data_IF_835567501496
#
_entry.id   IF_835567501496
#
_cell.length_a   1.000
_cell.length_b   1.000
_cell.length_c   1.000
_cell.angle_alpha   90.00
_cell.angle_beta   90.00
_cell.angle_gamma   90.00
#
_symmetry.space_group_name_H-M   'P 1'
#
loop_
_entity.id
_entity.type
_entity.pdbx_description
1 polymer ?
#
# COMPACT_ATOMS: atom_id res chain seq x y z
N UNK A 1 23.23 -9.40 1.25
CA UNK A 1 21.97 -8.91 0.55
C UNK A 1 20.82 -9.50 0.86
N UNK A 2 19.89 -9.50 1.28
CA UNK A 2 18.38 -10.38 1.48
C UNK A 2 18.14 -10.93 -0.10
N UNK A 3 17.79 -11.79 0.10
CA UNK A 3 17.14 -12.35 -1.13
C UNK A 3 16.07 -11.19 -1.57
N UNK A 4 15.34 -11.00 -2.94
CA UNK A 4 13.99 -10.33 -2.88
C UNK A 4 12.95 -11.10 -2.32
N UNK A 5 12.54 -12.91 -2.27
CA UNK A 5 11.92 -13.64 -1.63
C UNK A 5 11.83 -13.34 -0.27
N UNK A 6 12.69 -13.00 0.24
CA UNK A 6 13.03 -13.02 2.34
C UNK A 6 12.04 -11.89 2.49
N UNK A 7 11.92 -11.21 1.62
CA UNK A 7 11.08 -9.67 2.39
C UNK A 7 9.74 -9.46 1.55
N UNK A 8 8.92 -10.23 1.00
CA UNK A 8 7.56 -10.34 0.65
C UNK A 8 6.79 -10.96 1.75
N UNK A 9 5.49 -10.77 1.71
CA UNK A 9 4.94 -10.92 2.77
C UNK A 9 4.30 -12.48 3.45
N UNK A 10 5.43 -13.02 2.30
CA UNK A 10 5.55 -14.68 3.09
C UNK A 10 6.02 -15.20 4.69
N UNK A 11 6.55 -13.95 5.35
CA UNK A 11 7.17 -13.69 6.34
C UNK A 11 6.49 -12.92 7.12
N UNK A 12 4.86 -12.68 7.19
CA UNK A 12 4.15 -12.48 8.41
C UNK A 12 4.45 -12.91 9.41
N UNK A 13 4.54 -11.82 10.43
CA UNK A 13 3.95 -11.94 11.67
C UNK A 13 3.00 -11.53 12.45
N UNK A 14 1.92 -11.73 13.70
CA UNK A 14 1.10 -11.20 13.87
C UNK A 14 0.89 -9.67 14.30
N UNK A 15 2.44 -9.24 14.89
CA UNK A 15 2.49 -7.82 14.18
C UNK A 15 2.59 -6.83 13.26
N UNK A 16 2.79 -7.60 12.07
CA UNK A 16 2.55 -6.94 10.98
C UNK A 16 1.18 -6.23 10.56
N UNK A 17 0.40 -7.51 10.89
CA UNK A 17 -0.94 -7.14 10.42
C UNK A 17 -1.90 -5.93 11.69
N UNK A 18 -1.38 -6.06 12.98
CA UNK A 18 -1.41 -5.28 13.79
C UNK A 18 -0.95 -3.51 13.40
N UNK A 19 0.39 -3.50 12.98
CA UNK A 19 0.54 -1.99 12.37
C UNK A 19 -0.13 -1.96 10.96
N UNK A 20 -0.69 -2.96 10.54
CA UNK A 20 -0.93 -2.42 8.96
C UNK A 20 -2.66 -1.74 9.25
N UNK A 21 -3.34 -2.61 10.07
CA UNK A 21 -4.25 -1.94 10.66
C UNK A 21 -4.54 -0.97 11.11
N UNK A 22 -3.84 -0.58 11.97
CA UNK A 22 -3.69 0.79 12.88
C UNK A 22 -3.29 2.08 11.68
N UNK A 23 -2.93 1.99 10.34
CA UNK A 23 -2.11 2.72 9.31
C UNK A 23 -3.68 3.00 8.64
N UNK A 24 -4.86 2.52 8.86
CA UNK A 24 -5.70 3.05 8.20
C UNK A 24 -6.54 4.01 8.09
N UNK A 25 -6.25 4.77 9.72
CA UNK A 25 -6.63 5.66 9.89
C UNK A 25 -5.38 6.71 9.34
N UNK A 26 -4.26 6.99 9.03
CA UNK A 26 -3.42 7.18 8.82
C UNK A 26 -3.19 7.37 7.19
N UNK A 27 -3.68 6.73 6.68
CA UNK A 27 -3.99 6.68 5.15
C UNK A 27 -5.07 7.49 4.95
N UNK A 28 -6.25 7.47 5.67
CA UNK A 28 -7.71 8.13 5.15
C UNK A 28 -7.51 9.88 5.60
N UNK A 29 -6.18 10.24 6.67
CA UNK A 29 -5.41 11.10 7.08
C UNK A 29 -4.97 12.20 5.75
N UNK A 30 -3.98 10.86 5.30
CA UNK A 30 -2.85 11.68 4.49
C UNK A 30 -3.88 11.81 3.13
N UNK A 31 -4.60 10.90 2.49
CA UNK A 31 -5.62 10.71 1.46
C UNK A 31 -6.58 11.55 1.11
N UNK A 32 -7.31 12.36 2.48
CA UNK A 32 -8.10 13.57 2.10
C UNK A 32 -6.93 14.64 2.30
N UNK A 33 -5.51 14.57 3.18
CA UNK A 33 -5.04 15.68 2.86
C UNK A 33 -4.34 16.26 1.78
N UNK A 34 -3.68 15.09 1.07
CA UNK A 34 -2.94 15.58 0.10
C UNK A 34 -3.46 15.12 -1.16
N UNK A 35 -5.15 14.46 -1.57
CA UNK A 35 -5.59 14.45 -2.54
C UNK A 35 -7.40 14.64 -2.54
N UNK A 36 -7.62 15.51 -1.83
CA UNK A 36 -9.06 16.35 -1.56
C UNK A 36 -10.07 15.08 -1.16
N UNK A 37 -11.16 15.88 -0.74
CA UNK A 37 -12.22 15.27 -0.15
C UNK A 37 -13.29 14.37 -1.44
N UNK A 38 -12.79 14.49 -2.71
CA UNK A 38 -13.81 13.67 -3.61
C UNK A 38 -13.63 11.94 -3.65
N UNK A 39 -12.64 11.37 -3.27
CA UNK A 39 -11.65 10.16 -2.48
C UNK A 39 -10.28 10.25 -3.15
N UNK A 40 -9.81 8.95 -3.20
CA UNK A 40 -8.79 8.16 -2.95
C UNK A 40 -8.43 6.67 -2.93
N UNK A 41 -7.58 5.96 -3.41
CA UNK A 41 -7.04 4.68 -3.33
C UNK A 41 -5.84 4.76 -2.47
N UNK A 42 -5.82 3.44 -1.49
CA UNK A 42 -4.63 2.66 -1.04
C UNK A 42 -4.17 1.15 -2.09
N UNK A 43 -3.10 1.17 -2.47
CA UNK A 43 -3.00 0.36 -3.46
C UNK A 43 -1.65 -0.31 -2.28
N UNK A 44 -1.65 -2.07 -1.97
CA UNK A 44 -0.28 -2.31 -1.97
C UNK A 44 -0.03 -3.23 -3.05
N UNK A 45 1.08 -3.55 -2.81
CA UNK A 45 1.57 -4.60 -4.37
C UNK A 45 2.79 -5.76 -3.45
N UNK A 46 2.34 -6.94 -3.95
CA UNK A 46 2.92 -7.68 -3.22
C UNK A 46 3.52 -8.64 -4.81
N UNK A 47 4.87 -8.97 -4.74
CA UNK A 47 6.21 -9.62 -5.54
C UNK A 47 5.82 -9.17 -7.42
N UNK A 48 6.48 -9.64 -7.76
CA UNK A 48 6.80 -9.39 -9.15
C UNK A 48 5.13 -9.30 -10.21
N UNK A 49 4.49 -10.03 -9.82
CA UNK A 49 3.08 -9.69 -10.63
C UNK A 49 2.00 -9.17 -10.09
N UNK A 50 2.08 -8.55 -8.80
CA UNK A 50 1.99 -7.35 -8.23
C UNK A 50 2.20 -6.03 -8.23
N UNK A 51 2.98 -5.72 -9.17
CA UNK A 51 4.30 -4.88 -9.13
C UNK A 51 4.91 -3.70 -8.43
N UNK A 52 5.60 -4.59 -7.43
CA UNK A 52 6.54 -4.59 -6.60
C UNK A 52 7.89 -4.12 -7.07
N UNK A 53 8.16 -3.14 -7.00
CA UNK A 53 9.48 -2.79 -7.58
C UNK A 53 10.60 -2.79 -6.22
N UNK A 54 10.19 -2.19 -5.10
CA UNK A 54 11.11 -1.87 -3.89
C UNK A 54 10.63 -2.59 -2.98
N UNK A 55 11.41 -3.86 -2.65
CA UNK A 55 10.89 -4.95 -1.40
C UNK A 55 11.11 -4.12 0.04
N UNK A 56 10.29 -3.56 0.44
CA UNK A 56 9.84 -3.07 1.66
C UNK A 56 8.40 -2.89 1.69
N UNK A 57 7.73 -2.72 3.24
CA UNK A 57 6.22 -2.59 3.40
C UNK A 57 5.96 -0.94 2.62
N UNK A 58 5.13 -1.27 1.57
CA UNK A 58 5.24 0.48 1.62
C UNK A 58 3.57 0.43 0.68
N UNK A 59 3.02 1.55 0.77
CA UNK A 59 1.46 2.09 0.64
C UNK A 59 1.67 3.11 -0.62
N UNK A 60 0.42 3.22 -1.57
CA UNK A 60 0.59 3.92 -2.67
C UNK A 60 -0.93 4.61 -1.77
N UNK A 61 -1.09 5.74 -2.10
CA UNK A 61 -1.88 7.17 -2.15
C UNK A 61 -2.14 7.79 -2.90
N UNK A 62 -3.07 7.48 -4.22
CA UNK A 62 -3.19 7.87 -5.30
C UNK A 62 -4.85 8.73 -5.39
N UNK A 63 -4.83 10.24 -5.90
CA UNK A 63 -6.00 10.31 -5.62
C UNK A 63 -5.54 12.12 -6.88
N UNK A 64 -6.62 12.99 -6.62
CA UNK A 64 -6.71 14.25 -6.87
C UNK A 64 -7.03 14.19 -8.95
N UNK A 65 -7.65 12.66 -9.08
CA UNK A 65 -7.86 12.43 -10.34
C UNK A 65 -8.86 10.97 -10.20
N UNK A 66 -10.18 11.26 -11.46
CA UNK A 66 -10.86 9.98 -11.51
C UNK A 66 -9.81 8.68 -11.46
N UNK A 67 -9.98 7.77 -11.20
CA UNK A 67 -9.01 6.58 -11.19
C UNK A 67 -9.65 5.91 -11.74
N UNK A 68 -9.47 4.97 -12.82
CA UNK A 68 -10.46 3.71 -13.53
C UNK A 68 -10.35 2.43 -12.58
N UNK A 69 -10.95 1.55 -13.42
CA UNK A 69 -11.45 0.48 -12.93
C UNK A 69 -11.04 -0.77 -14.40
N UNK A 70 -10.41 -1.38 -14.24
CA UNK A 70 -9.51 -2.51 -13.13
C UNK A 70 -8.32 -1.36 -12.74
N UNK A 71 -7.59 -1.27 -11.57
CA UNK A 71 -6.50 -0.74 -10.72
C UNK A 71 -5.53 -1.09 -11.65
N UNK A 72 -5.22 -1.34 -12.55
CA UNK A 72 -4.35 -1.83 -12.82
C UNK A 72 -4.63 -3.13 -13.89
#
# INVERSE_FOLDING_TARGET
MRKKSEVSWKNEDEHQSFYLSSSIDVFRFIGREKCGEDGFRVVVNDGEKGGQTVYHLHLHVLGGRQLTWPPG
#
